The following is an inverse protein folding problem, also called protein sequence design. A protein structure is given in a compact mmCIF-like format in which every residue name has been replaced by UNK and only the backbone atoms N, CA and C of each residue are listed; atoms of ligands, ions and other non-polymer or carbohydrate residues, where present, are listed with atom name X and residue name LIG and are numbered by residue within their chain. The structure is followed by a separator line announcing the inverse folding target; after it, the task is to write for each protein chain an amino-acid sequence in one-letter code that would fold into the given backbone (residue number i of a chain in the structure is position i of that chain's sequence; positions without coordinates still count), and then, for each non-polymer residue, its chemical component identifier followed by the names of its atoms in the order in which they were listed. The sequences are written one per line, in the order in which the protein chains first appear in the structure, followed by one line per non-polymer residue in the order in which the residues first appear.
data_IF_124536519345
#
_entry.id   IF_124536519345
#
_cell.length_a   1.000
_cell.length_b   1.000
_cell.length_c   1.000
_cell.angle_alpha   90.00
_cell.angle_beta   90.00
_cell.angle_gamma   90.00
#
_symmetry.space_group_name_H-M   'P 1'
#
loop_
_entity.id
_entity.type
_entity.pdbx_description
1 polymer ?
#
# COMPACT_ATOMS: atom_id res chain seq x y z
N UNK A 1 16.87 -1.29 3.52
CA UNK A 1 15.58 -1.35 3.97
C UNK A 1 14.51 -0.68 2.76
N UNK A 2 15.06 0.64 2.64
CA UNK A 2 14.09 1.47 1.84
C UNK A 2 14.28 1.08 0.17
N UNK A 3 15.15 0.40 0.01
CA UNK A 3 15.41 0.29 -1.68
C UNK A 3 14.68 -0.50 -2.63
N UNK A 4 13.94 -1.41 -1.96
CA UNK A 4 13.01 -2.09 -2.70
C UNK A 4 11.68 -1.55 -2.66
N UNK A 5 11.06 -0.53 -1.75
CA UNK A 5 10.31 0.31 -1.97
C UNK A 5 10.58 1.36 -2.76
N UNK A 6 11.60 2.00 -3.05
CA UNK A 6 11.66 2.81 -3.73
C UNK A 6 11.85 1.92 -4.82
N UNK A 7 12.19 1.07 -5.22
CA UNK A 7 12.28 0.65 -7.13
C UNK A 7 11.23 0.00 -7.25
N UNK A 8 10.01 -0.57 -6.28
CA UNK A 8 8.50 -1.00 -6.40
C UNK A 8 8.17 0.50 -6.82
N UNK A 9 8.20 1.28 -5.80
CA UNK A 9 7.29 2.74 -6.62
C UNK A 9 7.94 3.53 -7.81
N UNK A 10 8.94 3.28 -8.48
CA UNK A 10 9.48 3.71 -9.95
C UNK A 10 9.02 2.80 -10.75
N UNK A 11 8.56 1.50 -10.54
CA UNK A 11 7.34 0.89 -11.47
C UNK A 11 5.98 1.48 -11.30
N UNK A 12 5.35 1.89 -10.47
CA UNK A 12 3.93 2.27 -9.97
C UNK A 12 3.98 3.52 -10.24
N UNK A 13 4.94 4.57 -10.81
CA UNK A 13 4.54 5.86 -10.75
C UNK A 13 2.97 6.33 -11.14
N UNK A 14 2.33 5.90 -11.85
CA UNK A 14 1.44 6.22 -12.20
C UNK A 14 0.01 6.00 -11.20
N UNK A 15 0.33 5.67 -10.32
CA UNK A 15 -0.64 5.52 -9.35
C UNK A 15 -0.42 5.76 -8.02
N UNK A 16 -1.95 6.10 -7.26
CA UNK A 16 -1.80 6.57 -6.17
C UNK A 16 -0.84 5.46 -5.19
N UNK A 17 0.79 6.29 -4.60
CA UNK A 17 1.57 5.49 -3.52
C UNK A 17 1.31 5.66 -2.28
N UNK A 18 1.12 4.64 -1.73
CA UNK A 18 0.71 4.86 -0.30
C UNK A 18 1.45 4.42 0.79
N UNK A 19 1.60 4.95 2.09
CA UNK A 19 2.50 4.77 2.96
C UNK A 19 1.45 3.92 4.60
N UNK A 20 1.66 2.90 5.38
CA UNK A 20 1.08 2.63 6.31
C UNK A 20 2.08 2.55 7.73
N UNK A 21 2.88 2.21 7.44
CA UNK A 21 3.76 1.41 9.01
C UNK A 21 4.20 2.97 9.87
N UNK A 22 3.47 4.48 8.96
CA UNK A 22 3.56 5.32 10.30
C UNK A 22 2.54 5.66 10.99
N UNK A 23 1.00 4.74 10.46
CA UNK A 23 0.16 4.33 11.10
C UNK A 23 0.22 3.61 12.43
N UNK A 24 0.53 2.17 12.13
CA UNK A 24 0.56 0.88 12.41
C UNK A 24 1.74 0.69 13.74
N UNK A 25 2.58 1.38 13.10
CA UNK A 25 4.33 0.98 13.69
C UNK A 25 5.01 -0.10 12.83
N UNK A 26 5.83 -0.53 13.12
CA UNK A 26 6.59 -1.87 13.09
C UNK A 26 6.40 -2.87 13.38
N UNK A 27 6.13 -3.83 13.10
CA UNK A 27 6.03 -5.23 13.56
C UNK A 27 5.53 -6.15 12.47
N UNK A 28 5.54 -7.94 13.10
CA UNK A 28 5.34 -8.40 12.16
C UNK A 28 3.86 -8.86 11.08
N UNK A 29 2.87 -8.46 11.97
CA UNK A 29 1.61 -8.38 11.70
C UNK A 29 1.28 -7.12 11.39
N UNK A 30 1.85 -6.19 10.60
CA UNK A 30 1.00 -5.09 10.12
C UNK A 30 1.06 -5.17 9.30
N UNK A 31 1.35 -6.16 8.10
CA UNK A 31 0.25 -6.16 7.09
C UNK A 31 -1.12 -6.62 7.03
N UNK A 32 -1.46 -6.96 8.30
CA UNK A 32 -3.06 -7.82 8.45
C UNK A 32 -3.23 -5.71 8.63
N UNK A 33 -3.11 -4.89 9.28
CA UNK A 33 -3.24 -3.63 8.89
C UNK A 33 -3.55 -3.16 7.88
N UNK A 34 -2.26 -3.39 7.01
CA UNK A 34 -2.63 -2.51 5.59
C UNK A 34 -3.69 -3.02 4.74
N UNK A 35 -4.45 -4.32 5.25
CA UNK A 35 -5.15 -5.68 4.14
C UNK A 35 -6.49 -5.03 4.97
N UNK A 36 -6.47 -4.65 5.91
CA UNK A 36 -7.99 -4.01 6.33
C UNK A 36 -8.46 -2.70 6.09
N UNK A 37 -7.08 -1.75 6.16
CA UNK A 37 -6.84 -0.68 5.42
C UNK A 37 -6.99 -0.29 3.87
N UNK A 38 -6.49 -1.26 3.11
CA UNK A 38 -7.13 -1.09 1.71
C UNK A 38 -8.67 -2.03 1.57
N UNK A 39 -9.02 -3.04 2.32
CA UNK A 39 -10.51 -3.23 1.68
C UNK A 39 -11.23 -1.94 2.35
N UNK A 40 -10.78 -0.85 3.16
CA UNK A 40 -11.67 0.19 3.66
C UNK A 40 -11.35 1.11 2.72
N UNK A 41 -10.68 1.01 2.24
CA UNK A 41 -10.18 2.04 0.92
C UNK A 41 -11.33 1.68 -0.48
N UNK A 42 -10.75 0.34 -1.10
CA UNK A 42 -11.73 -0.30 -1.98
C UNK A 42 -13.52 -0.20 -2.00
N UNK A 43 -13.88 0.26 -0.62
CA UNK A 43 -15.14 -0.11 0.26
C UNK A 43 -15.48 1.32 -0.41
N UNK A 44 -14.67 2.35 0.30
CA UNK A 44 -15.31 3.80 0.85
C UNK A 44 -15.05 4.60 -0.78
N UNK A 45 -13.99 4.18 -1.59
CA UNK A 45 -13.41 4.83 -2.48
C UNK A 45 -12.74 5.99 -2.17
N UNK A 46 -12.17 5.84 -1.09
CA UNK A 46 -11.33 7.25 -0.43
C UNK A 46 -10.18 6.82 0.14
N UNK A 47 -9.25 7.76 -0.02
CA UNK A 47 -7.53 7.32 0.11
C UNK A 47 -7.62 8.49 1.24
N UNK A 48 -7.38 8.14 2.90
CA UNK A 48 -6.89 9.24 3.50
C UNK A 48 -5.29 10.06 2.87
N UNK A 49 -5.24 11.05 2.97
CA UNK A 49 -4.39 11.96 2.56
C UNK A 49 -3.36 11.75 3.04
N UNK A 50 -3.43 11.44 4.79
CA UNK A 50 -1.87 11.36 5.64
C UNK A 50 -1.41 9.58 4.86
N UNK A 51 -2.00 9.08 4.36
CA UNK A 51 -1.05 7.98 3.67
C UNK A 51 -0.03 8.08 2.24
N UNK A 52 -0.80 8.86 1.74
CA UNK A 52 -0.43 9.51 0.34
C UNK A 52 1.11 9.92 0.48
N UNK A 53 1.84 9.23 -0.44
CA UNK A 53 3.34 9.42 -1.03
C UNK A 53 3.40 10.13 -2.16
N UNK A 54 2.50 10.38 -2.54
CA UNK A 54 2.42 11.29 -4.14
C UNK A 54 1.35 11.82 -4.20
N UNK A 55 1.08 13.02 -4.92
CA UNK A 55 0.19 13.08 -5.76
C UNK A 55 -0.87 13.11 -6.74
N UNK A 56 -0.35 11.63 -6.93
CA UNK A 56 -1.94 10.74 -7.82
C UNK A 56 -2.74 10.38 -7.01
N UNK A 57 -3.74 10.91 -7.52
CA UNK A 57 -5.01 10.58 -7.38
C UNK A 57 -5.98 10.01 -8.68
N UNK A 58 -6.50 7.98 -8.25
CA UNK A 58 -7.11 7.98 -8.63
C UNK A 58 -8.55 7.84 -8.38
N UNK A 59 -9.12 7.60 -9.20
CA UNK A 59 -10.77 7.89 -9.13
C UNK A 59 -11.68 6.19 -9.71
N UNK A 60 -12.44 5.85 -9.19
CA UNK A 60 -12.75 4.11 -9.37
C UNK A 60 -11.36 3.55 -9.26
N UNK A 61 -11.02 3.31 -8.12
CA UNK A 61 -10.44 2.11 -6.82
C UNK A 61 -10.57 0.41 -7.13
N UNK A 62 -10.44 -0.02 -7.97
CA UNK A 62 -10.82 -1.47 -8.56
C UNK A 62 -9.57 -2.45 -7.91
N UNK A 63 -8.24 -1.55 -7.41
CA UNK A 63 -7.20 -2.85 -6.96
C UNK A 63 -6.37 -2.19 -6.53
N UNK A 64 -5.96 -2.95 -5.20
CA UNK A 64 -5.00 -2.44 -4.14
C UNK A 64 -3.65 -3.43 -4.42
N UNK A 65 -2.37 -3.29 -4.40
CA UNK A 65 -1.46 -3.73 -4.54
C UNK A 65 -0.44 -3.25 -3.56
N UNK A 66 -0.57 -4.70 -2.30
CA UNK A 66 0.09 -4.51 -0.73
C UNK A 66 1.33 -5.30 -1.14
N UNK A 67 2.53 -4.36 -1.21
CA UNK A 67 3.98 -4.89 -1.00
C UNK A 67 4.51 -4.55 0.67
N UNK A 68 5.22 -5.55 0.79
CA UNK A 68 6.13 -5.70 2.04
C UNK A 68 7.44 -6.84 1.99
N UNK A 69 7.90 -6.34 2.85
CA UNK A 69 9.07 -7.39 2.99
C UNK A 69 9.85 -7.61 4.69
N UNK A 70 10.55 -8.58 4.16
CA UNK A 70 11.47 -8.61 6.17
C UNK A 70 12.95 -8.64 5.55
N UNK A 71 13.90 -7.77 5.83
CA UNK A 71 15.51 -7.96 5.50
C UNK A 71 15.32 -7.87 4.59
N UNK A 72 14.65 -7.65 3.31
CA UNK A 72 14.93 -7.29 1.88
C UNK A 72 15.07 -8.64 1.43
N UNK A 73 14.61 -9.76 1.85
CA UNK A 73 14.67 -11.21 1.40
C UNK A 73 13.32 -11.57 1.20
N UNK A 74 12.39 -11.95 1.60
CA UNK A 74 10.67 -12.50 2.27
C UNK A 74 10.51 -11.44 1.58
N UNK A 75 9.99 -11.10 0.58
CA UNK A 75 9.03 -10.50 -0.22
C UNK A 75 7.70 -11.69 -0.22
N UNK A 76 6.71 -10.41 0.14
CA UNK A 76 5.15 -10.34 -0.06
C UNK A 76 4.43 -9.55 -1.13
N UNK A 77 3.43 -9.86 -1.63
CA UNK A 77 2.88 -9.43 -2.67
C UNK A 77 1.66 -10.14 -2.63
N UNK A 78 0.06 -8.94 -1.77
CA UNK A 78 -1.10 -9.21 -2.40
C UNK A 78 -1.93 -8.22 -3.09
N UNK A 79 -2.79 -8.61 -4.19
CA UNK A 79 -3.68 -7.92 -5.00
C UNK A 79 -4.96 -8.24 -4.46
N UNK A 80 -5.55 -7.20 -3.84
CA UNK A 80 -6.73 -7.32 -3.22
C UNK A 80 -7.85 -6.27 -4.50
N UNK A 81 -8.94 -6.64 -4.99
CA UNK A 81 -10.06 -6.39 -5.69
C UNK A 81 -11.10 -6.14 -4.97
N UNK A 82 -12.06 -4.98 -5.05
CA UNK A 82 -13.28 -4.22 -4.92
C UNK A 82 -14.33 -6.12 -5.96
N UNK A 83 -14.78 -6.22 -5.01
CA UNK A 83 -16.01 -7.64 -4.79
C UNK A 83 -17.48 -6.64 -5.54
#
# INVERSE_FOLDING_TARGET
SDVYYKNASELFQETSLLYYKHLSGEFNTASGFSTFLACHILRNQDIPDMMKINSVDKKDIKNILLYNHLGGNDHSLVLLEKA
#
